data_IF_621441124564
#
_entry.id   IF_621441124564
#
_cell.length_a   1.000
_cell.length_b   1.000
_cell.length_c   1.000
_cell.angle_alpha   90.00
_cell.angle_beta   90.00
_cell.angle_gamma   90.00
#
_symmetry.space_group_name_H-M   'P 1'
#
loop_
_entity.id
_entity.type
_entity.pdbx_description
1 polymer ?
#
# COMPACT_ATOMS: atom_id res chain seq x y z
N UNK A 1 -5.51 11.60 13.13
CA UNK A 1 -5.44 10.14 12.44
C UNK A 1 -4.53 9.18 12.91
N UNK A 2 -5.15 8.02 12.72
CA UNK A 2 -4.67 6.45 13.62
C UNK A 2 -4.44 5.21 11.84
N UNK A 3 -3.50 4.32 11.84
CA UNK A 3 -3.72 3.60 10.83
C UNK A 3 -3.06 2.57 11.65
N UNK A 4 -3.78 1.05 11.06
CA UNK A 4 -2.56 -0.08 11.68
C UNK A 4 -3.14 -0.99 10.19
N UNK A 5 -1.77 -1.69 10.18
CA UNK A 5 -1.59 -2.71 8.70
C UNK A 5 -2.51 -4.06 9.76
N UNK A 6 -3.29 -4.65 9.10
CA UNK A 6 -3.48 -6.02 8.99
C UNK A 6 -2.61 -7.40 8.57
N UNK A 7 -2.12 -6.63 7.32
CA UNK A 7 -0.76 -7.21 7.47
C UNK A 7 0.34 -6.70 5.53
N UNK A 8 1.24 -7.38 5.79
CA UNK A 8 1.81 -6.69 4.40
C UNK A 8 2.35 -7.50 4.01
N UNK A 9 2.65 -7.75 3.01
CA UNK A 9 3.59 -8.85 1.77
C UNK A 9 2.82 -9.49 1.02
N UNK A 10 3.26 -10.50 0.28
CA UNK A 10 3.12 -10.97 -0.81
C UNK A 10 1.84 -12.15 -0.28
N UNK A 11 1.54 -12.44 0.50
CA UNK A 11 0.58 -13.52 1.42
C UNK A 11 -0.92 -12.30 1.98
N UNK A 12 -0.85 -10.93 1.58
CA UNK A 12 -2.13 -10.36 1.37
C UNK A 12 -1.77 -9.00 2.17
N UNK A 13 -2.26 -7.88 1.79
CA UNK A 13 -1.84 -6.28 2.06
C UNK A 13 -3.09 -6.09 2.48
N UNK A 14 -3.24 -5.19 3.80
CA UNK A 14 -4.34 -4.44 4.56
C UNK A 14 -4.37 -3.66 5.35
N UNK A 15 -4.39 -2.05 5.20
CA UNK A 15 -4.14 -1.39 5.95
C UNK A 15 -5.47 -0.52 6.02
N UNK A 16 -5.59 -0.75 7.35
CA UNK A 16 -7.06 0.57 7.93
C UNK A 16 -6.24 1.93 8.56
N UNK A 17 -6.88 2.93 7.90
CA UNK A 17 -6.55 4.44 8.34
C UNK A 17 -8.19 4.87 9.12
N UNK A 18 -8.09 5.69 10.50
CA UNK A 18 -9.40 6.33 11.51
C UNK A 18 -8.98 7.55 11.21
N UNK A 19 -9.93 8.73 10.85
CA UNK A 19 -9.73 9.78 11.42
C UNK A 19 -11.62 10.01 12.06
N UNK A 20 -11.57 10.13 13.26
CA UNK A 20 -12.75 10.41 14.04
C UNK A 20 -13.81 9.18 13.54
N UNK A 21 -14.92 9.48 13.09
CA UNK A 21 -16.00 8.45 12.28
C UNK A 21 -15.66 7.45 11.15
N UNK A 22 -14.53 8.20 10.70
CA UNK A 22 -14.45 7.53 8.79
C UNK A 22 -13.45 6.99 9.31
N UNK A 23 -13.54 5.68 8.96
CA UNK A 23 -12.95 4.62 8.37
C UNK A 23 -12.26 4.27 6.96
N UNK A 24 -11.38 3.50 6.86
CA UNK A 24 -10.78 3.63 5.70
C UNK A 24 -10.04 2.19 5.40
N UNK A 25 -10.14 1.76 4.37
CA UNK A 25 -9.42 0.47 4.52
C UNK A 25 -8.46 0.21 3.04
N UNK A 26 -7.19 0.14 2.95
CA UNK A 26 -6.47 0.02 1.44
C UNK A 26 -6.21 -0.72 1.70
N UNK A 27 -6.60 -1.69 0.40
CA UNK A 27 -6.41 -3.26 -0.17
C UNK A 27 -7.34 -3.86 0.87
N UNK A 28 -7.46 -5.04 0.31
CA UNK A 28 -8.04 -6.27 1.09
C UNK A 28 -7.50 -7.44 0.55
N UNK A 29 -6.50 -8.07 0.38
CA UNK A 29 -5.34 -9.04 -0.02
C UNK A 29 -5.43 -10.08 0.42
N UNK A 30 -6.47 -9.93 1.54
CA UNK A 30 -6.57 -11.72 2.25
C UNK A 30 -8.01 -11.89 1.98
N UNK A 31 -8.42 -13.56 2.41
CA UNK A 31 -9.80 -13.78 2.37
C UNK A 31 -10.55 -13.41 3.09
N UNK A 32 -12.21 -13.40 2.72
CA UNK A 32 -13.06 -12.07 3.96
C UNK A 32 -12.87 -12.99 4.94
N UNK A 33 -12.38 -14.66 5.20
CA UNK A 33 -12.45 -15.43 6.83
C UNK A 33 -11.24 -14.36 7.71
N UNK A 34 -10.61 -14.39 6.61
CA UNK A 34 -9.10 -14.03 7.34
C UNK A 34 -8.80 -12.54 7.67
N UNK A 35 -9.66 -11.80 6.61
CA UNK A 35 -9.94 -10.28 6.90
C UNK A 35 -10.66 -9.89 8.17
N UNK A 36 -11.89 -10.70 8.37
CA UNK A 36 -12.81 -10.58 9.48
C UNK A 36 -11.98 -10.75 10.46
N UNK A 37 -11.56 -12.06 10.99
CA UNK A 37 -10.16 -12.23 11.67
C UNK A 37 -8.96 -11.22 12.23
N UNK A 38 -8.64 -10.56 11.19
CA UNK A 38 -7.38 -9.65 11.52
C UNK A 38 -8.40 -8.09 11.89
N UNK A 39 -9.35 -7.70 11.42
CA UNK A 39 -10.69 -6.71 12.25
C UNK A 39 -10.74 -6.79 13.55
N UNK A 40 -10.99 -8.54 13.72
CA UNK A 40 -11.48 -8.66 14.99
C UNK A 40 -10.22 -8.82 15.95
N UNK A 41 -9.00 -9.03 15.98
CA UNK A 41 -7.90 -8.38 16.64
C UNK A 41 -8.10 -6.99 17.28
N UNK A 42 -8.02 -5.65 16.28
CA UNK A 42 -7.99 -4.90 16.23
C UNK A 42 -9.36 -3.90 16.82
N UNK A 43 -10.51 -4.98 17.37
CA UNK A 43 -11.70 -4.22 17.62
C UNK A 43 -12.31 -3.83 16.44
N UNK A 44 -11.94 -3.75 15.28
CA UNK A 44 -12.82 -2.89 14.19
C UNK A 44 -13.57 -3.52 13.58
N UNK A 45 -14.90 -3.33 13.47
CA UNK A 45 -15.60 -4.11 13.05
C UNK A 45 -16.07 -3.96 11.50
N UNK A 46 -15.97 -4.44 10.87
CA UNK A 46 -16.62 -4.70 9.46
C UNK A 46 -17.58 -3.73 9.14
N UNK A 47 -18.86 -3.69 9.19
CA UNK A 47 -19.68 -2.54 9.03
C UNK A 47 -19.63 -1.20 9.51
N UNK A 48 -18.61 -0.96 9.86
CA UNK A 48 -17.52 0.74 9.99
C UNK A 48 -16.92 1.06 8.98
N UNK A 49 -16.51 0.25 8.19
CA UNK A 49 -15.44 0.21 6.72
C UNK A 49 -16.58 1.46 5.58
N UNK A 50 -15.97 2.43 5.86
CA UNK A 50 -16.59 2.99 4.87
C UNK A 50 -16.12 3.17 3.18
N UNK A 51 -15.15 2.87 3.41
CA UNK A 51 -14.91 2.58 1.64
C UNK A 51 -13.07 1.97 2.16
N UNK A 52 -13.28 0.29 0.59
CA UNK A 52 -11.97 -0.07 0.52
C UNK A 52 -11.29 0.97 -0.80
N UNK A 53 -10.46 1.21 -0.46
CA UNK A 53 -9.29 2.01 -1.76
C UNK A 53 -8.67 0.83 -2.14
N UNK A 54 -8.39 0.73 -3.29
CA UNK A 54 -7.42 -0.59 -4.14
C UNK A 54 -6.67 0.31 -4.79
N UNK A 55 -5.24 -0.38 -4.39
CA UNK A 55 -3.98 0.38 -5.17
C UNK A 55 -3.95 0.01 -6.68
N UNK A 56 -3.92 -1.45 -7.02
CA UNK A 56 -3.51 -2.04 -8.05
C UNK A 56 -4.39 -3.64 -7.86
N UNK A 57 -4.18 -4.50 -8.99
CA UNK A 57 -5.23 -5.61 -9.22
C UNK A 57 -4.46 -6.87 -8.82
N UNK A 58 -3.32 -6.99 -8.20
CA UNK A 58 -2.64 -8.18 -8.22
C UNK A 58 -2.99 -8.99 -6.63
N UNK A 59 -3.09 -10.21 -6.46
CA UNK A 59 -4.20 -11.13 -5.87
C UNK A 59 -4.08 -10.67 -4.16
N UNK A 60 -2.43 -10.40 -3.79
CA UNK A 60 -2.10 -9.95 -2.52
C UNK A 60 -2.72 -8.69 -1.99
N UNK A 61 -3.11 -7.75 -2.97
CA UNK A 61 -4.03 -6.79 -2.82
C UNK A 61 -5.81 -6.81 -3.04
N UNK A 62 -5.97 -7.68 -3.64
CA UNK A 62 -7.52 -7.44 -4.58
C UNK A 62 -7.92 -8.57 -4.08
N UNK A 63 -7.72 -9.90 -3.58
CA UNK A 63 -8.69 -10.74 -3.01
C UNK A 63 -9.85 -11.21 -2.59
N UNK A 64 -9.79 -10.17 -1.80
CA UNK A 64 -11.15 -10.63 -0.30
C UNK A 64 -11.74 -9.03 -1.07
N UNK A 65 -11.37 -7.89 -1.35
CA UNK A 65 -12.40 -6.76 -1.93
C UNK A 65 -13.85 -7.15 -2.74
N UNK A 66 -14.12 -8.09 -3.57
CA UNK A 66 -15.45 -7.89 -3.93
C UNK A 66 -16.34 -9.07 -2.91
N UNK A 67 -15.56 -9.46 -2.09
CA UNK A 67 -16.19 -10.69 -0.79
C UNK A 67 -16.28 -9.42 -0.03
N UNK A 68 -15.95 -8.88 1.01
CA UNK A 68 -15.81 -7.86 2.01
C UNK A 68 -16.94 -7.00 1.84
N UNK A 69 -16.73 -6.12 0.51
CA UNK A 69 -17.36 -5.16 -0.06
C UNK A 69 -19.08 -5.67 0.05
N UNK A 70 -19.20 -6.84 -0.78
CA UNK A 70 -20.84 -6.61 -0.95
C UNK A 70 -21.29 -7.85 0.12
N UNK A 71 -20.45 -8.27 1.08
CA UNK A 71 -21.03 -8.44 2.36
C UNK A 71 -21.59 -7.20 3.61
N UNK A 72 -20.68 -6.35 3.47
CA UNK A 72 -20.67 -5.42 4.49
C UNK A 72 -21.61 -4.08 3.64
N UNK A 73 -22.05 -4.34 2.53
CA UNK A 73 -22.21 -2.85 1.62
C UNK A 73 -21.36 -1.75 1.45
N UNK A 74 -20.07 -2.25 1.61
CA UNK A 74 -18.84 -1.24 1.27
C UNK A 74 -18.31 -0.88 0.22
N UNK A 75 -18.30 0.55 -0.43
CA UNK A 75 -17.92 1.01 -2.16
C UNK A 75 -16.34 0.99 -1.80
N UNK A 76 -16.37 0.52 -2.60
CA UNK A 76 -14.32 0.28 -3.75
C UNK A 76 -14.58 0.98 -4.29
N UNK A 77 -12.94 2.09 -4.49
CA UNK A 77 -12.64 2.94 -4.92
C UNK A 77 -11.60 2.32 -5.67
N UNK A 78 -10.96 2.70 -7.01
CA UNK A 78 -10.19 1.82 -7.76
C UNK A 78 -10.08 2.52 -8.99
N UNK A 79 -9.32 2.23 -9.46
CA UNK A 79 -8.62 3.40 -11.43
C UNK A 79 -9.83 2.36 -12.17
N UNK A 80 -9.46 3.28 -13.52
CA UNK A 80 -10.25 2.26 -14.37
C UNK A 80 -9.40 1.52 -14.99
N UNK A 81 -8.19 1.66 -15.06
CA UNK A 81 -7.46 0.50 -15.03
C UNK A 81 -7.20 -0.95 -14.62
N UNK A 82 -7.42 -0.38 -13.03
CA UNK A 82 -7.71 -1.71 -12.19
C UNK A 82 -8.75 -2.47 -11.89
N UNK A 83 -10.07 -1.42 -12.35
CA UNK A 83 -11.22 -2.02 -12.79
C UNK A 83 -11.21 -3.10 -13.93
N UNK A 84 -10.69 -2.75 -14.69
CA UNK A 84 -10.74 -3.25 -16.18
C UNK A 84 -10.41 -4.68 -16.41
N UNK A 85 -9.61 -5.18 -15.18
CA UNK A 85 -9.09 -6.75 -15.16
C UNK A 85 -10.08 -7.36 -14.66
N UNK A 86 -11.33 -6.99 -13.73
CA UNK A 86 -12.31 -7.92 -13.13
C UNK A 86 -11.65 -8.24 -12.38
N UNK A 87 -10.95 -7.76 -11.61
CA UNK A 87 -10.10 -8.93 -10.54
C UNK A 87 -11.08 -8.51 -8.59
N UNK A 88 -11.85 -7.19 -9.28
CA UNK A 88 -12.52 -7.00 -8.15
C UNK A 88 -14.27 -7.11 -8.37
N UNK A 89 -14.39 -7.98 -9.35
CA UNK A 89 -15.70 -8.38 -10.19
C UNK A 89 -17.01 -8.77 -8.99
N UNK A 90 -18.07 -8.11 -8.68
CA UNK A 90 -19.07 -8.52 -8.00
C UNK A 90 -18.81 -7.74 -6.67
N UNK A 91 -18.43 -6.65 -6.34
CA UNK A 91 -18.31 -5.99 -5.17
C UNK A 91 -19.24 -4.77 -4.90
N UNK A 92 -19.60 -4.55 -3.96
CA UNK A 92 -20.96 -3.43 -4.08
C UNK A 92 -21.42 -2.35 -4.87
N UNK A 93 -20.94 -1.60 -5.14
CA UNK A 93 -20.49 -0.63 -5.29
C UNK A 93 -19.08 -0.36 -5.88
N UNK A 94 -18.67 1.09 -7.29
CA UNK A 94 -17.31 1.00 -7.50
C UNK A 94 -17.69 2.91 -7.77
N UNK A 95 -17.09 3.54 -7.38
CA UNK A 95 -15.94 4.82 -7.10
C UNK A 95 -14.97 4.58 -8.10
N UNK A 96 -15.31 5.03 -9.63
CA UNK A 96 -13.97 4.94 -10.12
C UNK A 96 -13.16 6.10 -10.05
N UNK A 97 -11.78 6.47 -10.49
CA UNK A 97 -11.30 7.35 -10.58
C UNK A 97 -10.03 7.74 -11.24
N UNK A 98 -9.38 8.40 -12.14
CA UNK A 98 -8.31 8.77 -12.76
C UNK A 98 -7.09 8.86 -11.57
N UNK A 99 -5.78 8.05 -12.08
CA UNK A 99 -4.62 8.39 -11.18
C UNK A 99 -4.29 10.04 -11.34
N UNK A 100 -3.87 10.70 -9.99
CA UNK A 100 -3.99 11.80 -9.74
C UNK A 100 -5.19 12.73 -9.43
N UNK A 101 -6.39 12.25 -9.35
CA UNK A 101 -7.36 12.46 -8.53
C UNK A 101 -7.70 12.88 -6.98
N UNK A 102 -8.41 14.11 -6.87
CA UNK A 102 -7.83 13.63 -5.14
C UNK A 102 -9.14 13.97 -4.94
N UNK A 103 -9.65 13.00 -3.64
CA UNK A 103 -11.36 13.50 -3.74
C UNK A 103 -11.49 13.12 -2.01
N UNK A 104 -12.63 12.96 -1.15
CA UNK A 104 -12.83 13.35 -0.05
C UNK A 104 -13.75 12.11 0.62
N UNK A 105 -13.46 11.20 1.64
CA UNK A 105 -13.91 10.00 2.27
C UNK A 105 -14.07 11.21 3.65
N UNK A 106 -15.45 10.93 4.09
CA UNK A 106 -15.64 12.22 5.48
C UNK A 106 -14.63 12.93 5.54
N UNK A 107 -13.91 13.13 6.72
CA UNK A 107 -12.86 13.39 7.06
C UNK A 107 -11.90 13.61 6.50
N UNK A 108 -11.11 12.75 5.66
CA UNK A 108 -10.33 11.87 5.04
C UNK A 108 -10.32 12.16 3.46
N UNK A 109 -8.64 13.65 3.26
CA UNK A 109 -8.72 14.04 1.99
C UNK A 109 -7.67 12.88 1.61
N UNK A 110 -8.03 11.95 0.46
CA UNK A 110 -7.30 11.01 -0.31
C UNK A 110 -6.90 11.57 -1.49
N UNK A 111 -5.45 11.01 -2.07
CA UNK A 111 -4.73 11.29 -3.51
C UNK A 111 -4.36 10.04 -3.51
N UNK A 112 -4.89 9.73 -5.13
CA UNK A 112 -4.12 8.79 -5.61
C UNK A 112 -3.01 8.96 -6.17
N UNK A 113 -2.08 8.49 -6.30
CA UNK A 113 -0.32 8.84 -7.25
C UNK A 113 0.20 7.67 -8.07
N UNK A 114 0.14 7.99 -9.01
CA UNK A 114 0.39 6.72 -10.24
C UNK A 114 2.28 6.65 -9.87
N UNK A 115 2.09 5.44 -10.05
CA UNK A 115 3.78 4.56 -9.12
C UNK A 115 3.82 3.71 -10.36
N UNK A 116 5.24 3.39 -10.84
CA UNK A 116 6.03 2.46 -11.50
C UNK A 116 5.38 1.49 -10.63
N UNK A 117 4.89 0.39 -11.44
CA UNK A 117 4.69 -1.10 -10.48
C UNK A 117 4.22 -1.68 -12.56
N UNK A 118 4.33 -3.57 -12.29
CA UNK A 118 3.78 -4.54 -13.30
C UNK A 118 2.10 -4.26 -13.20
N UNK A 119 1.57 -3.67 -13.28
CA UNK A 119 0.03 -3.39 -13.22
C UNK A 119 -0.77 -2.91 -14.09
N UNK A 120 -1.90 -2.83 -14.30
CA UNK A 120 -2.54 -1.57 -15.46
C UNK A 120 -2.63 -0.19 -15.16
N UNK A 121 -3.10 -0.15 -14.19
CA UNK A 121 -2.89 1.36 -13.18
C UNK A 121 -2.95 1.64 -12.08
N UNK A 122 -1.40 1.14 -11.81
CA UNK A 122 -1.06 0.91 -10.01
C UNK A 122 -1.04 2.63 -9.69
N UNK A 123 -1.51 2.66 -8.78
CA UNK A 123 -1.62 3.81 -7.53
C UNK A 123 -1.29 3.96 -5.98
N UNK A 124 -0.29 4.35 -5.66
CA UNK A 124 -0.56 4.75 -4.24
C UNK A 124 -1.35 6.26 -3.73
N UNK A 125 -1.44 5.68 -1.83
CA UNK A 125 -2.10 6.91 -2.08
C UNK A 125 -1.48 7.53 -0.66
N UNK A 126 -1.68 9.09 -0.48
CA UNK A 126 -1.34 9.78 0.38
C UNK A 126 -2.65 10.78 0.85
N UNK A 127 -2.83 10.14 2.24
CA UNK A 127 -4.56 10.47 2.73
C UNK A 127 -3.68 11.84 4.10
N UNK A 128 -5.23 12.65 3.79
CA UNK A 128 -4.42 13.61 4.89
C UNK A 128 -5.57 14.20 5.63
N UNK A 129 -5.58 15.19 6.47
CA UNK A 129 -6.31 15.97 7.32
C UNK A 129 -6.24 17.52 7.40
N UNK A 130 -6.56 18.69 8.19
CA UNK A 130 -5.89 19.38 8.10
C UNK A 130 -4.80 19.62 8.61
N UNK A 131 -4.91 18.47 9.90
CA UNK A 131 -3.72 18.69 11.16
C UNK A 131 -2.44 17.73 10.65
N UNK A 132 -2.67 16.30 9.55
CA UNK A 132 -1.66 15.49 9.41
C UNK A 132 -1.40 14.74 8.54
N UNK A 133 -1.06 13.81 7.64
CA UNK A 133 -0.41 13.17 6.64
C UNK A 133 0.00 11.51 7.17
N UNK A 134 -0.63 10.90 5.99
CA UNK A 134 -0.09 9.52 5.67
C UNK A 134 0.27 9.30 4.56
N UNK A 135 1.75 9.04 3.81
CA UNK A 135 1.90 8.10 2.87
C UNK A 135 1.80 6.52 3.00
N UNK A 136 1.07 5.74 2.13
CA UNK A 136 1.23 4.34 1.84
C UNK A 136 1.86 4.09 0.57
N UNK A 137 2.87 3.86 0.54
CA UNK A 137 3.88 3.33 -0.38
C UNK A 137 4.65 2.00 -0.52
N UNK A 138 3.27 0.84 -0.82
CA UNK A 138 3.90 -0.76 -1.22
C UNK A 138 3.63 -0.87 -3.12
N UNK A 139 4.79 -2.00 -3.02
CA UNK A 139 4.42 -2.15 -4.16
C UNK A 139 4.98 -0.88 -5.80
N UNK A 140 6.16 -0.61 -5.76
CA UNK A 140 7.40 0.63 -6.01
C UNK A 140 8.12 0.38 -6.72
N UNK A 141 8.42 -0.24 -7.81
CA UNK A 141 9.59 -0.47 -8.84
C UNK A 141 10.55 0.50 -8.60
N UNK A 142 10.65 1.57 -9.05
CA UNK A 142 11.42 2.59 -9.21
C UNK A 142 10.61 4.08 -8.05
N UNK A 143 11.70 5.16 -7.97
CA UNK A 143 11.45 6.23 -7.36
C UNK A 143 11.63 7.33 -8.40
N UNK A 144 10.87 7.99 -8.71
CA UNK A 144 10.53 8.76 -9.95
C UNK A 144 10.37 10.54 -8.97
N UNK A 145 10.90 11.54 -9.57
CA UNK A 145 10.30 13.18 -9.36
C UNK A 145 9.43 13.29 -8.88
N UNK A 146 7.93 12.83 -9.78
CA UNK A 146 6.71 12.41 -9.04
C UNK A 146 6.25 11.91 -8.12
N UNK A 147 6.59 10.84 -7.74
CA UNK A 147 6.58 10.27 -6.66
C UNK A 147 6.93 11.18 -5.12
N UNK A 148 8.28 10.95 -5.35
CA UNK A 148 9.23 12.20 -4.61
C UNK A 148 8.26 13.71 -3.94
N UNK A 149 7.53 14.49 -5.21
CA UNK A 149 7.26 15.52 -5.52
C UNK A 149 5.56 15.19 -4.10
N UNK A 150 4.49 14.42 -4.37
CA UNK A 150 3.30 13.60 -3.98
C UNK A 150 4.05 13.40 -2.50
N UNK A 151 4.92 12.78 -1.86
CA UNK A 151 4.87 12.13 -0.94
C UNK A 151 6.18 13.04 0.14
N UNK A 152 6.42 14.18 0.12
CA UNK A 152 7.33 14.80 0.62
C UNK A 152 6.64 15.68 1.71
N UNK A 153 6.90 16.10 2.69
CA UNK A 153 6.27 16.39 3.65
C UNK A 153 5.37 15.89 3.86
N UNK A 154 5.01 14.52 4.43
CA UNK A 154 4.20 13.49 4.70
C UNK A 154 4.50 13.49 6.27
N UNK A 155 3.71 13.76 7.40
CA UNK A 155 4.10 12.95 8.47
C UNK A 155 4.41 11.77 8.80
N UNK A 156 3.61 11.16 8.42
CA UNK A 156 3.63 9.37 8.78
C UNK A 156 3.71 8.95 7.68
N UNK A 157 4.65 7.28 7.19
CA UNK A 157 4.96 6.71 6.21
C UNK A 157 4.94 5.53 6.41
N UNK A 158 4.01 4.74 5.63
CA UNK A 158 4.14 3.13 5.81
C UNK A 158 4.70 3.10 3.96
N UNK A 159 5.65 2.90 4.08
CA UNK A 159 6.80 2.11 2.74
C UNK A 159 7.51 0.61 3.01
N UNK A 160 7.06 0.32 1.57
CA UNK A 160 7.89 -0.74 1.21
C UNK A 160 9.69 -0.90 1.63
N UNK A 161 10.33 -1.98 1.97
CA UNK A 161 11.41 -2.04 2.24
C UNK A 161 11.50 -3.70 1.96
N UNK A 162 10.99 -4.28 0.47
CA UNK A 162 10.98 -5.40 -0.10
C UNK A 162 12.16 -6.27 -0.25
N UNK A 163 13.02 -5.66 -0.63
CA UNK A 163 14.41 -7.02 -0.65
C UNK A 163 15.78 -6.45 -0.39
N UNK A 164 16.63 -6.87 0.26
CA UNK A 164 18.24 -6.79 -0.07
C UNK A 164 18.50 -7.39 -0.87
N UNK A 165 19.14 -6.60 -2.00
CA UNK A 165 19.98 -6.82 -3.15
C UNK A 165 20.50 -7.64 -3.44
N UNK A 166 21.07 -8.16 -2.51
CA UNK A 166 22.34 -9.25 -2.65
C UNK A 166 21.76 -10.56 -2.23
N UNK A 167 20.71 -10.76 -1.14
CA UNK A 167 19.97 -11.77 -0.52
C UNK A 167 18.90 -12.30 -2.02
N UNK A 168 18.23 -11.32 -2.67
CA UNK A 168 17.35 -11.09 -3.73
C UNK A 168 18.81 -12.41 -4.82
N UNK A 169 19.40 -11.06 -5.62
CA UNK A 169 20.79 -12.05 -6.38
C UNK A 169 21.21 -13.57 -5.77
N UNK A 170 21.44 -13.70 -4.73
CA UNK A 170 21.79 -15.31 -4.62
C UNK A 170 20.82 -15.94 -4.11
N UNK A 171 19.04 -15.57 -3.85
CA UNK A 171 18.39 -16.08 -3.04
C UNK A 171 17.63 -17.71 -4.06
N UNK A 172 16.82 -18.06 -3.74
CA UNK A 172 16.04 -19.20 -4.35
C UNK A 172 15.40 -18.98 -5.47
N UNK A 173 15.02 -17.59 -5.35
CA UNK A 173 14.34 -17.30 -6.94
C UNK A 173 14.80 -17.75 -8.41
N UNK A 174 14.13 -18.01 -9.26
CA UNK A 174 14.54 -18.33 -10.76
C UNK A 174 14.65 -16.64 -11.44
N UNK A 175 15.85 -16.96 -12.33
CA UNK A 175 16.47 -15.41 -12.83
C UNK A 175 15.17 -14.57 -13.55
N UNK A 176 14.58 -14.99 -14.04
CA UNK A 176 13.13 -14.16 -14.55
C UNK A 176 12.46 -13.33 -13.02
N UNK A 177 12.32 -14.24 -12.08
CA UNK A 177 11.25 -13.91 -10.91
C UNK A 177 12.31 -12.89 -9.98
N UNK A 178 13.67 -12.84 -10.14
CA UNK A 178 14.39 -12.13 -9.70
C UNK A 178 14.75 -10.90 -10.63
N UNK A 179 14.49 -10.54 -12.18
CA UNK A 179 14.61 -9.75 -12.61
C UNK A 179 13.22 -8.97 -12.75
N UNK A 180 12.19 -9.61 -12.51
CA UNK A 180 11.04 -9.14 -12.17
C UNK A 180 10.80 -7.85 -10.64
N UNK A 181 11.30 -9.15 -9.78
CA UNK A 181 11.12 -8.15 -8.45
C UNK A 181 11.99 -7.35 -8.40
N UNK A 182 13.64 -7.36 -8.84
CA UNK A 182 14.42 -6.11 -8.61
C UNK A 182 14.32 -5.09 -10.05
N UNK A 183 13.32 -5.37 -10.70
CA UNK A 183 13.69 -4.46 -12.02
C UNK A 183 12.45 -3.01 -11.77
N UNK A 184 12.36 -1.96 -11.86
CA UNK A 184 12.01 -0.69 -12.43
C UNK A 184 10.34 -0.40 -12.11
N UNK A 185 10.29 -1.59 -12.52
CA UNK A 185 8.55 -2.07 -12.23
C UNK A 185 8.57 -3.24 -11.21
N UNK A 186 8.62 -3.33 -10.37
CA UNK A 186 9.28 -4.89 -9.25
C UNK A 186 8.54 -3.94 -8.14
N UNK A 187 9.79 -4.10 -7.30
CA UNK A 187 9.55 -3.67 -5.87
C UNK A 187 11.34 -2.71 -5.53
N UNK A 188 10.62 -1.60 -4.75
CA UNK A 188 12.14 -0.82 -4.21
C UNK A 188 13.19 -2.36 -3.25
N UNK A 189 14.30 -2.09 -3.14
CA UNK A 189 15.55 -2.62 -2.41
C UNK A 189 15.60 -1.59 -1.24
N UNK A 190 16.36 -1.90 -0.30
CA UNK A 190 16.41 -1.80 0.98
C UNK A 190 17.38 0.13 1.00
N UNK A 191 18.17 -0.35 -0.12
CA UNK A 191 18.62 1.19 -0.31
C UNK A 191 18.06 2.01 -1.17
N UNK A 192 17.47 1.52 -2.29
CA UNK A 192 16.43 2.47 -2.89
C UNK A 192 14.96 3.25 -1.82
N UNK A 193 14.70 2.23 -1.02
CA UNK A 193 13.41 2.56 -0.13
C UNK A 193 14.34 3.58 0.63
N UNK A 194 15.75 3.33 1.36
CA UNK A 194 16.46 4.42 2.44
C UNK A 194 16.82 5.81 1.29
N UNK A 195 16.93 5.46 0.34
CA UNK A 195 17.37 7.12 -0.44
C UNK A 195 16.29 7.83 -0.64
N UNK A 196 15.52 6.94 -0.61
CA UNK A 196 13.70 7.73 -0.83
C UNK A 196 13.74 8.69 0.71
N UNK A 197 13.66 7.77 1.53
CA UNK A 197 13.40 8.46 2.94
C UNK A 197 14.36 9.84 3.28
N UNK A 198 15.72 9.78 2.58
CA UNK A 198 16.56 10.79 2.71
C UNK A 198 15.71 12.33 1.87
N UNK A 199 15.40 12.07 0.53
CA UNK A 199 14.32 13.03 -0.04
C UNK A 199 13.51 13.54 0.49
N UNK A 200 12.20 12.92 1.14
CA UNK A 200 10.77 12.87 2.12
C UNK A 200 11.12 13.18 3.26
N UNK A 201 12.15 12.42 4.46
CA UNK A 201 11.68 12.35 5.46
C UNK A 201 11.85 13.58 6.20
N UNK A 202 12.30 14.95 6.01
CA UNK A 202 12.60 15.89 6.96
C UNK A 202 11.28 16.06 7.77
N UNK A 203 10.76 15.90 7.87
CA UNK A 203 9.09 15.88 8.93
C UNK A 203 9.08 14.98 9.04
N UNK A 204 9.17 13.95 8.91
CA UNK A 204 8.92 12.50 9.38
C UNK A 204 8.49 12.04 10.61
N UNK A 205 7.49 11.61 11.40
CA UNK A 205 7.83 11.66 13.14
C UNK A 205 7.53 9.78 12.92
N UNK A 206 6.76 9.31 12.02
CA UNK A 206 6.51 7.59 11.63
C UNK A 206 6.88 7.25 10.35
N UNK A 207 7.40 6.12 10.71
CA UNK A 207 7.57 4.90 9.54
C UNK A 207 7.80 4.01 10.09
N UNK A 208 6.79 3.23 9.03
CA UNK A 208 6.27 1.79 9.24
C UNK A 208 7.04 0.92 8.24
N UNK A 209 7.80 0.02 8.18
CA UNK A 209 8.36 -0.60 7.26
C UNK A 209 7.46 -1.47 6.75
N UNK A 210 6.81 -2.08 5.83
CA UNK A 210 6.22 -2.57 5.23
C UNK A 210 6.93 -3.60 4.00
N UNK A 211 6.00 -4.48 3.53
CA UNK A 211 6.20 -5.09 2.12
C UNK A 211 7.55 -5.62 2.30
N UNK A 212 7.76 -6.42 3.14
CA UNK A 212 9.25 -6.97 3.60
C UNK A 212 9.07 -8.30 3.22
N UNK A 213 9.94 -9.15 2.16
CA UNK A 213 10.24 -10.26 1.53
C UNK A 213 10.79 -11.17 2.67
N UNK A 214 9.96 -12.51 2.70
CA UNK A 214 10.25 -13.39 3.56
C UNK A 214 10.85 -14.40 3.14
N UNK A 215 11.96 -13.79 1.33
CA UNK A 215 12.75 -15.04 1.27
C UNK A 215 14.16 -14.21 1.14
N UNK A 216 13.97 -12.73 1.00
CA UNK A 216 14.73 -11.73 0.36
C UNK A 216 15.05 -10.82 1.30
N UNK A 217 14.94 -10.69 2.15
CA UNK A 217 15.27 -9.99 2.96
C UNK A 217 15.32 -10.34 4.49
N UNK A 218 15.94 -9.42 4.91
CA UNK A 218 15.42 -9.36 7.18
C UNK A 218 14.87 -8.01 7.69
N UNK A 219 14.47 -8.19 8.77
CA UNK A 219 14.42 -7.04 9.54
C UNK A 219 15.28 -6.30 9.69
N UNK A 220 16.38 -6.93 10.10
CA UNK A 220 18.15 -6.37 10.46
C UNK A 220 18.77 -5.35 9.37
N UNK A 221 18.59 -5.96 7.82
CA UNK A 221 19.06 -5.76 6.83
C UNK A 221 18.10 -4.26 6.23
N UNK A 222 16.88 -4.37 6.62
CA UNK A 222 15.89 -2.93 6.34
C UNK A 222 16.07 -2.30 7.01
N UNK A 223 16.57 -3.03 8.59
CA UNK A 223 16.83 -1.50 9.83
C UNK A 223 17.96 -0.83 9.67
N UNK A 224 19.36 -1.97 9.28
CA UNK A 224 20.41 -1.30 8.77
C UNK A 224 20.51 0.06 7.64
N UNK A 225 20.06 -0.89 6.85
CA UNK A 225 19.60 0.28 5.44
C UNK A 225 18.77 1.91 6.09
N UNK A 226 17.97 1.68 6.41
CA UNK A 226 17.41 3.16 7.70
C UNK A 226 18.26 3.77 8.64
N UNK A 227 19.39 3.26 9.21
CA UNK A 227 20.05 3.59 9.78
C UNK A 227 21.40 4.71 9.20
N UNK A 228 21.39 3.59 7.94
CA UNK A 228 22.78 3.94 7.19
C UNK A 228 22.21 5.48 6.17
N UNK A 229 20.75 5.82 6.31
CA UNK A 229 20.30 6.63 5.56
C UNK A 229 19.76 7.91 6.77
N UNK A 230 19.37 7.96 7.96
CA UNK A 230 19.24 8.89 9.17
C UNK A 230 20.59 9.55 9.73
#
# INVERSE_FOLDING_TARGET
MQFASLGSGSKGNSTLVQVDETLVMIDCGFSLRETLRRLARLGAEPGQIDAILVTHEHSDHCSGVAALSNKFDIPVYLTHGTAGTGRCDGAHDYCLFNCEAAFDIGKLQVKAVAVPHDAVEPCQYRLSTAECSLGILTDLGSITPHVIDNFRHCDSLLLEFNHDAVMLQEGPYPHHLKQRVGGDWGHLNNLQAAEFLQQVGTDLQHLVVAHISEKNNSLDRAQGAILGAL
#
